data_IF_996756460536
#
_entry.id   IF_996756460536
#
_cell.length_a   1.000
_cell.length_b   1.000
_cell.length_c   1.000
_cell.angle_alpha   90.00
_cell.angle_beta   90.00
_cell.angle_gamma   90.00
#
_symmetry.space_group_name_H-M   'P 1'
#
loop_
_entity.id
_entity.type
_entity.pdbx_description
1 polymer ?
#
# COMPACT_ATOMS: atom_id res chain seq x y z
N UNK A 1 33.41 8.55 -13.18
CA UNK A 1 31.72 8.75 -13.79
C UNK A 1 31.04 9.00 -12.41
N UNK A 2 30.22 10.19 -13.05
CA UNK A 2 29.49 10.61 -12.24
C UNK A 2 28.43 9.56 -11.08
N UNK A 3 28.92 8.96 -9.50
CA UNK A 3 28.01 8.37 -9.14
C UNK A 3 26.33 7.96 -9.54
N UNK A 4 25.31 9.15 -9.65
CA UNK A 4 24.64 9.81 -10.38
C UNK A 4 24.31 8.81 -11.32
N UNK A 5 24.99 9.12 -12.52
CA UNK A 5 24.77 8.55 -13.84
C UNK A 5 25.30 7.07 -13.65
N UNK A 6 26.21 6.43 -13.17
CA UNK A 6 26.22 4.91 -12.79
C UNK A 6 25.23 4.53 -12.35
N UNK A 7 24.31 4.80 -11.07
CA UNK A 7 23.62 4.60 -10.74
C UNK A 7 22.37 4.43 -11.61
N UNK A 8 21.71 5.66 -12.50
CA UNK A 8 20.84 5.68 -12.86
C UNK A 8 21.02 4.57 -14.09
N UNK A 9 22.18 4.16 -14.94
CA UNK A 9 22.57 3.19 -15.81
C UNK A 9 22.21 1.84 -15.61
N UNK A 10 22.66 1.47 -14.03
CA UNK A 10 22.30 0.34 -13.37
C UNK A 10 20.97 0.10 -13.30
N UNK A 11 20.28 1.21 -12.70
CA UNK A 11 19.02 0.95 -12.49
C UNK A 11 18.49 0.91 -14.06
N UNK A 12 18.19 1.68 -15.10
CA UNK A 12 17.72 1.29 -16.37
C UNK A 12 18.12 -0.17 -16.46
N UNK A 13 19.20 -0.62 -16.95
CA UNK A 13 19.77 -2.24 -16.90
C UNK A 13 18.78 -2.72 -16.07
N UNK A 14 18.47 -2.66 -14.88
CA UNK A 14 18.20 -3.80 -14.19
C UNK A 14 16.58 -3.81 -13.98
N UNK A 15 15.99 -2.74 -14.59
CA UNK A 15 14.77 -2.95 -15.19
C UNK A 15 14.63 -3.59 -16.58
N UNK A 16 15.47 -3.32 -17.75
CA UNK A 16 15.39 -3.94 -18.77
C UNK A 16 15.68 -5.31 -18.84
N UNK A 17 16.59 -5.56 -17.75
CA UNK A 17 17.16 -7.12 -17.86
C UNK A 17 16.54 -8.16 -18.22
N UNK A 18 16.50 -8.97 -17.24
CA UNK A 18 15.90 -10.86 -17.39
C UNK A 18 14.93 -10.82 -17.62
N UNK A 19 13.09 -10.01 -17.31
CA UNK A 19 12.23 -9.94 -17.67
C UNK A 19 12.11 -8.60 -18.93
N UNK A 20 12.62 -8.60 -20.04
CA UNK A 20 12.90 -7.34 -20.75
C UNK A 20 11.29 -7.11 -21.17
N UNK A 21 10.74 -8.22 -22.33
CA UNK A 21 9.27 -8.08 -22.55
C UNK A 21 8.13 -7.59 -21.98
N UNK A 22 8.43 -8.47 -20.48
CA UNK A 22 7.42 -8.01 -19.53
C UNK A 22 7.35 -6.71 -19.09
N UNK A 23 8.62 -6.16 -18.88
CA UNK A 23 8.48 -5.01 -18.29
C UNK A 23 8.66 -3.18 -19.45
N UNK A 24 8.87 -3.87 -20.75
CA UNK A 24 8.36 -3.34 -21.14
C UNK A 24 6.69 -3.06 -21.99
N UNK A 25 6.05 -4.66 -22.10
CA UNK A 25 4.48 -4.44 -21.85
C UNK A 25 4.20 -3.41 -20.88
N UNK A 26 4.48 -3.73 -19.26
CA UNK A 26 4.03 -3.13 -18.68
C UNK A 26 3.99 -0.96 -18.94
N UNK A 27 5.41 -1.24 -19.26
CA UNK A 27 5.22 0.48 -19.38
C UNK A 27 4.77 0.88 -20.12
N UNK A 28 4.47 0.03 -21.54
CA UNK A 28 3.62 0.44 -23.20
C UNK A 28 1.83 0.54 -22.39
N UNK A 29 1.58 -0.29 -21.46
CA UNK A 29 0.26 -0.04 -20.85
C UNK A 29 -0.02 0.57 -20.12
N UNK A 30 1.39 1.28 -18.83
CA UNK A 30 1.16 2.43 -18.18
C UNK A 30 0.82 3.41 -18.94
N UNK A 31 1.99 3.73 -20.47
CA UNK A 31 1.89 4.78 -21.14
C UNK A 31 0.24 4.80 -21.60
N UNK A 32 -0.38 3.95 -22.02
CA UNK A 32 -1.86 3.86 -22.22
C UNK A 32 -2.48 4.65 -21.38
N UNK A 33 -2.56 3.82 -20.24
CA UNK A 33 -2.95 4.33 -19.32
C UNK A 33 -3.22 5.67 -18.38
N UNK A 34 -1.77 6.26 -18.69
CA UNK A 34 -1.86 7.86 -18.71
C UNK A 34 -2.69 8.46 -19.14
N UNK A 35 -2.58 8.25 -20.74
CA UNK A 35 -3.22 8.80 -21.73
C UNK A 35 -4.45 8.86 -21.44
N UNK A 36 -5.30 7.44 -21.61
CA UNK A 36 -6.28 7.75 -20.39
C UNK A 36 -6.69 8.64 -19.42
N UNK A 37 -6.23 8.48 -17.91
CA UNK A 37 -6.61 8.90 -17.31
C UNK A 37 -6.14 10.66 -17.89
N UNK A 38 -5.27 10.74 -18.60
CA UNK A 38 -5.06 12.53 -19.33
C UNK A 38 -6.22 12.98 -19.81
N UNK A 39 -7.00 11.57 -20.94
CA UNK A 39 -8.08 12.02 -21.46
C UNK A 39 -9.34 12.36 -20.32
N UNK A 40 -9.75 11.93 -19.76
CA UNK A 40 -9.97 11.85 -18.63
C UNK A 40 -10.90 13.30 -17.63
N UNK A 41 -9.01 13.37 -17.35
CA UNK A 41 -8.79 15.46 -16.48
C UNK A 41 -8.77 15.90 -17.45
N UNK A 42 -8.64 15.95 -18.99
CA UNK A 42 -8.48 16.84 -19.79
C UNK A 42 -10.64 17.33 -20.07
N UNK A 43 -11.35 16.02 -20.20
CA UNK A 43 -12.79 16.08 -20.37
C UNK A 43 -13.34 16.88 -19.17
N UNK A 44 -12.96 16.24 -17.50
CA UNK A 44 -13.50 16.84 -17.20
C UNK A 44 -12.68 18.36 -16.71
N UNK A 45 -11.94 18.82 -17.05
CA UNK A 45 -11.26 20.60 -17.60
C UNK A 45 -12.13 21.20 -18.25
N UNK A 46 -12.76 20.65 -19.26
CA UNK A 46 -13.40 21.05 -20.42
C UNK A 46 -14.88 21.70 -19.71
N UNK A 47 -15.87 20.44 -19.13
CA UNK A 47 -17.05 20.60 -18.57
C UNK A 47 -16.94 20.77 -17.81
N UNK A 48 -15.90 21.69 -16.80
CA UNK A 48 -15.98 22.64 -15.78
C UNK A 48 -15.70 24.18 -16.15
N UNK A 49 -15.16 24.15 -17.43
CA UNK A 49 -14.77 25.34 -17.85
C UNK A 49 -16.60 25.91 -18.61
N UNK A 50 -17.26 24.58 -19.01
CA UNK A 50 -18.48 25.00 -19.36
C UNK A 50 -19.38 25.41 -18.44
N UNK A 51 -18.80 25.05 -17.77
CA UNK A 51 -19.95 25.83 -16.29
C UNK A 51 -21.01 23.91 -16.41
N UNK A 52 -20.98 23.32 -17.00
CA UNK A 52 -21.44 21.92 -16.51
C UNK A 52 -21.83 21.03 -15.75
N UNK A 53 -19.75 21.80 -14.76
CA UNK A 53 -19.52 20.40 -14.09
C UNK A 53 -19.99 21.24 -12.44
N UNK A 54 -20.58 20.53 -11.64
CA UNK A 54 -20.66 21.20 -10.46
C UNK A 54 -19.38 21.46 -9.73
N UNK A 55 -18.42 21.32 -10.04
CA UNK A 55 -16.99 21.79 -9.54
C UNK A 55 -15.86 22.45 -10.44
N UNK A 56 -15.55 23.76 -10.26
CA UNK A 56 -14.90 24.98 -11.04
C UNK A 56 -13.40 23.91 -11.42
N UNK A 57 -13.59 25.41 -12.47
CA UNK A 57 -11.69 24.60 -12.97
C UNK A 57 -11.08 24.34 -12.14
N UNK A 58 -10.39 25.08 -11.19
CA UNK A 58 -9.86 25.43 -10.08
C UNK A 58 -9.73 24.03 -9.23
N UNK A 59 -10.57 23.61 -9.28
CA UNK A 59 -11.15 22.38 -8.04
C UNK A 59 -10.84 21.19 -8.75
N UNK A 60 -11.12 21.02 -10.11
CA UNK A 60 -10.67 19.84 -11.07
C UNK A 60 -9.17 20.05 -10.84
N UNK A 61 -8.43 21.02 -11.12
CA UNK A 61 -6.59 21.28 -10.95
C UNK A 61 -6.52 20.43 -9.96
N UNK A 62 -7.10 20.62 -8.73
CA UNK A 62 -6.59 20.54 -7.72
C UNK A 62 -6.99 19.23 -7.19
N UNK A 63 -8.00 18.30 -7.80
CA UNK A 63 -8.21 17.11 -7.94
C UNK A 63 -6.84 16.19 -8.74
N UNK A 64 -6.17 16.82 -9.84
CA UNK A 64 -5.58 16.16 -10.36
C UNK A 64 -4.38 16.25 -9.65
N UNK A 65 -3.80 16.92 -9.14
CA UNK A 65 -2.82 17.28 -7.90
C UNK A 65 -2.58 16.49 -6.83
N UNK A 66 -4.23 16.31 -6.18
CA UNK A 66 -4.57 15.46 -5.14
C UNK A 66 -4.86 13.90 -5.38
N UNK A 67 -5.17 13.77 -6.85
CA UNK A 67 -5.18 12.51 -7.44
C UNK A 67 -3.38 11.65 -7.39
N UNK A 68 -2.58 12.95 -7.85
CA UNK A 68 -0.82 12.39 -8.19
C UNK A 68 -0.09 12.30 -6.72
N UNK A 69 -0.40 13.08 -5.61
CA UNK A 69 0.07 12.86 -4.28
C UNK A 69 -0.03 11.41 -3.88
N UNK A 70 -1.61 11.03 -3.84
CA UNK A 70 -2.27 9.97 -3.61
C UNK A 70 -1.77 9.25 -3.66
N UNK A 71 -1.48 9.14 -5.53
CA UNK A 71 -1.19 7.52 -6.01
C UNK A 71 0.48 7.59 -5.61
N UNK A 72 0.91 8.43 -5.65
CA UNK A 72 2.71 8.53 -5.30
C UNK A 72 2.99 7.65 -3.77
N UNK A 73 1.99 8.31 -2.98
CA UNK A 73 1.63 7.69 -1.47
C UNK A 73 1.48 6.20 -1.65
N UNK A 74 0.18 6.20 -1.88
CA UNK A 74 -0.16 4.90 -1.93
C UNK A 74 0.06 3.61 -2.61
N UNK A 75 1.25 3.99 -4.03
CA UNK A 75 1.67 2.65 -4.19
C UNK A 75 3.08 2.54 -3.39
N UNK A 76 3.58 3.48 -1.90
CA UNK A 76 4.03 2.44 -1.21
C UNK A 76 3.72 1.99 -0.53
N UNK A 77 2.28 1.81 -0.12
CA UNK A 77 1.84 1.16 1.03
C UNK A 77 0.56 0.05 0.78
N UNK A 78 0.20 0.28 -0.45
CA UNK A 78 -0.89 -0.41 -0.89
C UNK A 78 -0.53 -0.99 -2.59
N UNK A 79 -1.19 -2.27 -3.13
CA UNK A 79 -1.48 -3.15 -2.25
C UNK A 79 -0.06 -3.99 -1.28
N UNK A 80 0.41 -3.70 -1.23
CA UNK A 80 1.71 -3.84 -0.48
C UNK A 80 3.13 -2.61 -0.18
N UNK A 81 3.23 -2.63 1.11
CA UNK A 81 4.52 -1.92 0.94
C UNK A 81 5.81 -2.09 0.40
N UNK A 82 6.01 -1.04 -0.38
CA UNK A 82 7.31 -1.19 -1.10
C UNK A 82 8.78 -0.04 -0.21
N UNK A 83 9.42 -0.66 -0.18
CA UNK A 83 10.41 -0.33 0.53
C UNK A 83 11.29 1.27 -0.19
N UNK A 84 12.08 1.62 0.98
CA UNK A 84 13.05 2.97 0.20
C UNK A 84 14.08 1.72 -0.52
N UNK A 85 14.62 2.51 -1.66
CA UNK A 85 15.42 2.08 -1.98
C UNK A 85 17.09 2.22 -1.63
N UNK A 86 17.84 1.80 -0.55
CA UNK A 86 19.24 1.73 -0.19
C UNK A 86 19.80 1.30 -1.21
N UNK A 87 20.13 2.25 -2.54
CA UNK A 87 20.98 2.34 -3.03
C UNK A 87 22.65 1.88 -3.24
N UNK A 88 23.29 3.02 -2.26
CA UNK A 88 24.31 2.68 -1.14
C UNK A 88 24.63 2.34 0.42
N UNK A 89 24.79 1.15 0.25
CA UNK A 89 25.01 0.93 2.07
C UNK A 89 25.62 1.83 2.54
N UNK A 90 25.82 2.10 4.10
CA UNK A 90 25.94 2.87 4.72
C UNK A 90 27.75 2.96 5.27
N UNK A 91 28.28 1.92 5.09
CA UNK A 91 29.42 1.01 5.10
C UNK A 91 30.61 1.23 3.74
N UNK A 92 29.95 1.88 2.76
CA UNK A 92 30.75 2.89 1.43
C UNK A 92 31.16 4.51 2.28
N UNK A 93 32.80 4.25 1.90
CA UNK A 93 33.25 5.82 2.39
C UNK A 93 32.43 6.87 1.39
N UNK A 94 30.97 7.55 1.32
CA UNK A 94 30.44 8.54 0.72
C UNK A 94 30.06 9.07 1.66
N UNK A 95 29.71 10.52 1.76
CA UNK A 95 29.48 11.68 2.41
C UNK A 95 27.78 11.10 2.36
N UNK A 96 27.35 11.50 3.20
CA UNK A 96 25.73 11.63 3.26
C UNK A 96 25.33 12.24 2.68
N UNK A 97 25.79 13.47 2.24
CA UNK A 97 24.74 14.60 0.89
C UNK A 97 25.44 13.61 -0.18
N UNK A 98 26.24 12.76 -0.33
CA UNK A 98 25.67 12.48 -1.94
C UNK A 98 25.05 11.24 -1.83
N UNK A 99 25.16 10.09 -0.64
CA UNK A 99 24.74 9.36 -0.91
C UNK A 99 22.90 9.57 -0.87
N UNK A 100 22.83 10.51 -0.10
CA UNK A 100 20.81 11.19 0.17
C UNK A 100 21.04 11.96 -1.58
N UNK A 101 21.54 12.33 -2.09
CA UNK A 101 21.60 13.11 -3.58
C UNK A 101 21.78 12.07 -4.49
N UNK A 102 22.17 11.20 -4.64
CA UNK A 102 22.38 10.30 -5.44
C UNK A 102 20.73 9.38 -5.40
N UNK A 103 20.27 8.72 -3.97
CA UNK A 103 19.17 7.93 -3.54
C UNK A 103 18.24 8.67 -4.51
N UNK A 104 18.21 10.09 -3.49
CA UNK A 104 16.79 11.08 -4.47
C UNK A 104 16.79 10.94 -5.93
N UNK A 105 17.87 11.02 -6.31
CA UNK A 105 17.74 11.10 -8.13
C UNK A 105 17.72 9.76 -9.04
N UNK A 106 17.92 8.99 -8.43
CA UNK A 106 17.74 7.46 -9.00
C UNK A 106 16.83 7.04 -8.75
N UNK A 107 16.03 7.14 -7.30
CA UNK A 107 14.55 6.85 -7.27
C UNK A 107 13.27 7.66 -8.37
N UNK A 108 13.34 8.95 -8.78
CA UNK A 108 13.05 9.19 -10.08
C UNK A 108 13.01 8.87 -11.10
N UNK A 109 14.08 7.78 -11.38
CA UNK A 109 14.40 7.23 -12.17
C UNK A 109 13.73 5.78 -12.43
N UNK A 110 12.39 5.87 -12.60
CA UNK A 110 11.82 4.43 -12.29
C UNK A 110 10.23 4.94 -13.05
N UNK A 111 9.95 3.53 -13.48
CA UNK A 111 8.63 3.21 -14.83
C UNK A 111 7.71 4.36 -14.20
N UNK A 112 7.50 3.96 -12.73
CA UNK A 112 6.08 4.91 -12.61
C UNK A 112 6.26 6.35 -12.25
N UNK A 113 7.36 7.22 -12.45
CA UNK A 113 7.59 8.08 -12.64
C UNK A 113 7.38 8.97 -13.98
N UNK A 114 8.22 7.60 -14.72
CA UNK A 114 8.25 7.98 -16.13
C UNK A 114 6.74 8.37 -16.60
N UNK A 115 5.85 7.40 -16.37
CA UNK A 115 4.65 7.49 -16.45
C UNK A 115 3.90 8.28 -15.86
N UNK A 116 3.99 8.81 -14.55
CA UNK A 116 3.19 10.00 -14.05
C UNK A 116 3.70 11.29 -14.65
N UNK A 117 4.79 11.21 -15.61
CA UNK A 117 5.22 12.45 -16.18
C UNK A 117 4.52 12.69 -17.40
N UNK A 118 4.39 11.47 -18.29
CA UNK A 118 3.73 11.22 -19.34
C UNK A 118 2.36 12.05 -19.32
N UNK A 119 2.11 11.15 -18.29
CA UNK A 119 0.32 11.56 -17.93
C UNK A 119 0.21 13.29 -17.74
N UNK A 120 1.00 13.93 -17.15
CA UNK A 120 1.57 15.41 -16.93
C UNK A 120 1.73 16.20 -18.70
N UNK A 121 2.58 15.37 -19.08
CA UNK A 121 2.75 16.16 -20.32
C UNK A 121 1.18 15.56 -21.22
N UNK A 122 0.59 14.67 -20.89
CA UNK A 122 -0.57 14.39 -22.44
C UNK A 122 -1.44 15.20 -22.13
N UNK A 123 -1.84 15.80 -20.32
CA UNK A 123 -2.88 16.56 -19.76
C UNK A 123 -2.47 18.11 -20.18
N UNK A 124 -0.96 18.43 -20.14
CA UNK A 124 -0.75 19.71 -20.69
C UNK A 124 -0.95 19.71 -22.70
N UNK A 125 -0.71 18.82 -23.20
CA UNK A 125 -0.76 18.94 -24.66
C UNK A 125 -2.43 18.79 -25.33
N UNK A 126 -3.27 17.90 -24.18
CA UNK A 126 -4.47 17.90 -24.75
C UNK A 126 -5.82 18.69 -23.91
N UNK A 127 -5.53 19.30 -22.69
CA UNK A 127 -6.38 20.13 -22.23
C UNK A 127 -5.83 21.92 -22.48
N UNK A 128 -6.12 22.32 -23.41
CA UNK A 128 -6.04 24.02 -23.41
C UNK A 128 -5.77 25.12 -21.96
N UNK A 129 -6.81 24.38 -20.81
CA UNK A 129 -6.91 24.92 -19.91
C UNK A 129 -5.94 24.82 -18.44
N UNK A 130 -5.09 23.26 -19.40
CA UNK A 130 -4.10 23.30 -18.09
C UNK A 130 -2.71 23.80 -18.58
N UNK A 131 -2.47 25.21 -18.31
CA UNK A 131 -1.76 26.39 -18.64
C UNK A 131 -0.30 25.81 -18.05
N UNK A 132 0.79 26.15 -18.70
CA UNK A 132 2.62 25.81 -18.23
C UNK A 132 2.73 25.86 -16.53
N UNK A 133 1.99 27.00 -16.30
CA UNK A 133 1.88 27.44 -14.52
C UNK A 133 1.36 26.23 -13.82
N UNK A 134 0.58 25.57 -14.21
CA UNK A 134 -0.21 24.04 -13.56
C UNK A 134 0.41 22.89 -13.70
N UNK A 135 1.36 23.03 -14.92
CA UNK A 135 2.18 21.60 -15.60
C UNK A 135 3.14 21.73 -14.38
N UNK A 136 4.18 23.30 -14.27
CA UNK A 136 5.18 23.35 -13.23
C UNK A 136 5.20 22.97 -11.63
N UNK A 137 3.37 23.15 -11.33
CA UNK A 137 3.02 23.29 -9.95
C UNK A 137 2.91 21.87 -9.86
N UNK A 138 2.61 20.67 -10.76
CA UNK A 138 2.19 19.27 -10.73
C UNK A 138 3.53 18.68 -10.87
N UNK A 139 4.36 19.43 -11.14
CA UNK A 139 6.01 18.84 -11.13
C UNK A 139 6.53 18.94 -9.66
N UNK A 140 5.91 19.99 -9.19
CA UNK A 140 6.60 20.42 -7.98
C UNK A 140 5.57 19.47 -6.64
N UNK A 141 4.11 19.31 -7.03
CA UNK A 141 3.22 18.29 -6.27
C UNK A 141 3.72 16.65 -6.29
N UNK A 142 4.63 16.26 -7.94
CA UNK A 142 5.04 15.30 -7.47
C UNK A 142 6.15 14.66 -7.40
N UNK A 143 7.14 15.98 -7.37
CA UNK A 143 8.41 15.91 -6.14
C UNK A 143 7.91 16.07 -4.30
N UNK A 144 7.01 16.66 -4.41
CA UNK A 144 6.50 16.79 -3.10
C UNK A 144 6.03 15.64 -2.54
N UNK A 145 5.67 14.93 -2.93
CA UNK A 145 4.72 13.73 -3.13
C UNK A 145 5.83 12.33 -3.09
N UNK A 146 6.87 12.63 -3.36
CA UNK A 146 7.99 11.68 -3.53
C UNK A 146 9.14 11.73 -2.52
N UNK A 147 8.86 13.00 -1.55
CA UNK A 147 9.61 13.50 -0.92
C UNK A 147 8.51 12.80 0.65
N UNK A 148 7.71 12.91 0.28
CA UNK A 148 6.18 12.43 1.42
C UNK A 148 6.57 11.24 1.70
N UNK A 149 6.24 10.15 0.41
CA UNK A 149 6.56 8.90 0.18
C UNK A 149 8.06 8.13 1.07
N UNK A 150 9.04 8.64 0.68
CA UNK A 150 10.49 8.74 1.18
C UNK A 150 10.51 9.07 3.14
N UNK A 151 9.99 10.69 3.39
CA UNK A 151 10.14 11.02 4.40
C UNK A 151 9.41 9.65 5.45
N UNK A 152 7.83 9.19 4.75
CA UNK A 152 6.89 8.17 5.48
C UNK A 152 8.07 6.81 5.56
N UNK A 153 8.83 6.42 5.02
CA UNK A 153 9.26 5.15 4.41
C UNK A 153 10.97 5.61 5.39
N UNK A 154 11.28 6.50 5.81
CA UNK A 154 12.21 6.65 6.55
C UNK A 154 11.97 6.08 7.92
N UNK A 155 10.58 6.94 8.57
CA UNK A 155 10.17 7.02 9.82
C UNK A 155 9.69 5.67 10.19
N UNK A 156 9.36 4.83 8.80
CA UNK A 156 9.14 3.23 9.02
C UNK A 156 10.00 2.84 9.25
N UNK A 157 10.86 2.76 8.06
CA UNK A 157 11.99 1.74 8.41
C UNK A 157 12.96 1.77 9.09
N UNK A 158 13.57 2.90 9.65
CA UNK A 158 14.54 3.13 10.75
C UNK A 158 14.57 3.27 11.58
N UNK A 159 15.27 3.14 12.93
CA UNK A 159 15.27 3.57 14.52
C UNK A 159 15.73 4.90 14.26
N UNK A 160 14.91 6.22 14.07
CA UNK A 160 15.24 7.67 14.19
C UNK A 160 15.74 7.63 15.80
N UNK A 161 16.64 8.41 16.24
CA UNK A 161 16.91 9.29 17.50
C UNK A 161 16.03 9.84 17.70
N UNK A 162 15.34 9.65 18.36
CA UNK A 162 14.31 11.26 18.93
C UNK A 162 14.89 12.54 19.71
N UNK A 163 15.73 12.10 20.16
CA UNK A 163 16.70 13.23 20.88
C UNK A 163 18.09 13.86 20.25
N UNK A 164 18.28 13.62 18.95
CA UNK A 164 19.47 13.70 18.10
C UNK A 164 18.60 15.39 17.85
N UNK A 165 19.98 16.37 17.42
CA UNK A 165 19.86 17.53 17.36
C UNK A 165 19.39 17.62 15.74
N UNK A 166 19.82 16.96 15.02
CA UNK A 166 19.44 16.22 13.91
C UNK A 166 17.98 16.44 13.47
N UNK A 167 16.99 15.27 14.75
CA UNK A 167 15.77 15.21 14.67
C UNK A 167 14.97 16.37 15.12
N UNK A 168 15.38 17.42 15.91
CA UNK A 168 14.95 18.80 15.88
C UNK A 168 14.84 19.50 14.63
N UNK A 169 15.91 19.58 14.46
CA UNK A 169 16.37 20.35 12.92
C UNK A 169 15.30 19.87 11.70
N UNK A 170 15.23 18.97 11.76
CA UNK A 170 14.15 18.14 10.60
C UNK A 170 12.87 18.52 11.09
N UNK A 171 12.41 18.27 12.02
CA UNK A 171 10.66 18.80 12.78
C UNK A 171 10.69 20.51 12.22
N UNK A 172 11.75 20.73 12.31
CA UNK A 172 11.53 22.36 12.23
C UNK A 172 11.34 22.46 10.98
N UNK A 173 12.35 22.22 9.84
CA UNK A 173 11.83 22.01 8.69
C UNK A 173 10.71 21.56 8.14
N UNK A 174 10.17 20.33 8.61
CA UNK A 174 9.13 19.97 8.84
C UNK A 174 7.60 20.90 8.97
N UNK A 175 7.92 21.50 9.83
CA UNK A 175 6.96 22.77 10.63
C UNK A 175 6.59 23.88 9.99
N UNK A 176 8.00 24.29 9.25
CA UNK A 176 8.31 25.61 8.14
C UNK A 176 7.43 24.72 6.90
N UNK A 177 7.40 23.74 6.29
CA UNK A 177 6.61 22.83 4.90
C UNK A 177 5.15 23.18 5.51
N UNK A 178 4.74 22.91 6.38
CA UNK A 178 3.20 22.77 7.35
C UNK A 178 2.70 24.23 7.24
N UNK A 179 3.34 24.90 7.88
CA UNK A 179 3.23 26.19 7.89
C UNK A 179 3.14 27.05 6.14
N UNK A 180 3.84 27.06 5.44
CA UNK A 180 3.67 27.49 4.22
C UNK A 180 2.27 26.57 3.42
N UNK A 181 2.53 25.20 3.42
CA UNK A 181 1.42 24.69 3.16
C UNK A 181 -0.16 24.95 3.79
N UNK A 182 -0.35 25.04 5.38
CA UNK A 182 -1.74 25.63 5.60
C UNK A 182 -1.93 26.25 4.92
N UNK A 183 -1.37 27.68 4.25
CA UNK A 183 -1.59 29.11 4.01
C UNK A 183 -1.98 29.18 2.41
N UNK A 184 -0.93 27.67 1.65
CA UNK A 184 -1.21 28.10 0.67
C UNK A 184 -1.01 26.09 0.03
N UNK A 185 -1.73 25.76 0.24
CA UNK A 185 -1.46 23.95 -0.22
C UNK A 185 -1.24 24.09 -1.57
N UNK A 186 -0.26 22.99 -1.93
CA UNK A 186 0.43 23.24 -3.21
C UNK A 186 -0.42 22.32 -4.11
N UNK A 187 -1.45 21.86 -3.82
CA UNK A 187 -2.63 21.00 -4.27
C UNK A 187 -3.48 22.07 -5.45
N UNK A 188 -3.60 23.33 -4.29
CA UNK A 188 -4.81 23.91 -5.06
C UNK A 188 -4.12 24.82 -6.23
N UNK A 189 -5.19 24.98 -7.63
CA UNK A 189 -4.80 25.72 -8.42
C UNK A 189 -4.00 26.94 -8.55
N UNK A 190 -2.46 27.26 -8.93
CA UNK A 190 -1.84 28.51 -8.75
C UNK A 190 -2.01 29.52 -9.80
N UNK A 191 -2.76 30.62 -9.62
CA UNK A 191 -3.02 31.76 -10.95
C UNK A 191 -1.50 32.25 -10.75
N UNK A 192 -0.33 32.30 -10.09
CA UNK A 192 0.40 33.37 -10.16
C UNK A 192 2.25 32.57 -9.48
N UNK A 193 2.91 33.14 -10.82
CA UNK A 193 4.36 32.40 -10.37
C UNK A 193 5.01 32.74 -8.85
N UNK A 194 4.87 34.12 -8.41
CA UNK A 194 4.96 34.00 -7.26
C UNK A 194 4.61 33.16 -5.99
N UNK A 195 3.62 32.17 -6.52
CA UNK A 195 3.04 31.17 -5.36
C UNK A 195 4.16 29.90 -5.66
N UNK A 196 4.54 29.79 -7.38
CA UNK A 196 5.17 28.70 -7.57
C UNK A 196 6.24 28.83 -6.92
N UNK A 197 7.05 29.99 -6.20
CA UNK A 197 8.24 30.64 -5.80
C UNK A 197 8.21 29.85 -4.60
N UNK A 198 7.28 30.23 -3.66
CA UNK A 198 7.07 29.79 -2.22
C UNK A 198 6.60 28.40 -2.40
N UNK A 199 5.88 27.58 -3.32
CA UNK A 199 6.23 26.17 -3.46
C UNK A 199 7.24 25.45 -3.49
N UNK A 200 8.17 25.81 -4.16
CA UNK A 200 9.14 25.67 -4.43
C UNK A 200 10.16 25.71 -3.02
N UNK A 201 10.21 26.82 -1.87
CA UNK A 201 10.64 27.03 -1.11
C UNK A 201 10.32 26.36 -0.14
N UNK A 202 8.81 26.09 -0.20
CA UNK A 202 8.33 24.83 0.41
C UNK A 202 9.03 23.27 0.54
N UNK A 203 9.24 22.95 -0.63
CA UNK A 203 9.78 22.00 -1.19
C UNK A 203 11.54 22.02 -0.66
N UNK A 204 12.30 22.88 -0.95
CA UNK A 204 13.59 23.26 -0.01
C UNK A 204 13.64 22.92 0.93
N UNK A 205 12.32 23.25 1.64
CA UNK A 205 12.36 23.21 3.28
C UNK A 205 12.26 21.48 4.01
N UNK A 206 11.57 20.81 2.72
CA UNK A 206 10.70 19.48 3.08
C UNK A 206 12.11 18.52 2.72
N UNK A 207 12.89 18.89 1.75
CA UNK A 207 14.29 17.86 1.97
C UNK A 207 14.97 18.31 2.16
N UNK A 208 15.31 19.60 2.96
CA UNK A 208 15.80 19.78 3.89
C UNK A 208 15.49 18.91 5.24
N UNK A 209 14.24 19.09 5.35
CA UNK A 209 13.38 17.88 6.25
C UNK A 209 13.64 16.56 6.35
N UNK A 210 13.92 16.27 5.26
CA UNK A 210 14.18 14.70 4.98
C UNK A 210 15.65 14.18 4.97
N UNK A 211 16.52 14.73 4.50
CA UNK A 211 18.03 14.69 4.88
C UNK A 211 18.27 14.89 6.19
N UNK A 212 17.79 15.72 6.98
CA UNK A 212 18.23 15.51 8.29
C UNK A 212 17.50 14.67 9.47
N UNK A 213 16.33 13.54 8.99
CA UNK A 213 16.09 12.62 9.16
C UNK A 213 16.64 11.43 8.96
N UNK A 214 16.85 11.62 7.66
CA UNK A 214 17.57 10.23 7.41
C UNK A 214 19.01 10.53 8.36
N UNK A 215 19.62 11.40 8.61
CA UNK A 215 20.91 11.71 9.50
C UNK A 215 20.43 11.14 11.06
N UNK A 216 19.22 11.54 11.35
CA UNK A 216 18.77 11.20 12.52
C UNK A 216 18.31 9.91 12.71
N UNK A 217 18.03 8.72 11.40
CA UNK A 217 17.73 7.35 11.09
C UNK A 217 19.38 6.87 11.75
N UNK A 218 19.30 5.89 12.68
CA UNK A 218 20.25 4.74 13.22
C UNK A 218 20.25 3.56 12.08
N UNK A 219 21.00 2.65 12.12
CA UNK A 219 21.10 1.61 11.49
C UNK A 219 20.45 1.04 11.63
N UNK A 220 19.82 -0.07 11.19
CA UNK A 220 18.62 -1.20 11.05
C UNK A 220 18.32 -1.80 12.30
N UNK A 221 16.93 -1.33 12.94
CA UNK A 221 16.90 -2.31 14.10
C UNK A 221 17.16 -3.77 13.98
N UNK A 222 18.66 -3.91 15.11
CA UNK A 222 18.98 -5.73 15.28
C UNK A 222 17.83 -6.41 15.76
N UNK A 223 17.25 -7.50 15.35
CA UNK A 223 15.89 -8.26 15.83
C UNK A 223 16.37 -9.21 16.83
N UNK A 224 15.63 -8.23 18.19
CA UNK A 224 15.84 -8.86 19.27
C UNK A 224 15.11 -10.20 19.27
N UNK A 225 15.15 -11.33 19.75
CA UNK A 225 14.14 -12.58 19.92
C UNK A 225 13.85 -12.59 22.01
N UNK A 226 12.83 -12.21 21.59
CA UNK A 226 12.07 -12.44 22.60
C UNK A 226 11.80 -13.74 22.73
N UNK A 227 12.06 -14.44 24.05
CA UNK A 227 11.45 -15.48 24.84
C UNK A 227 10.15 -15.40 25.61
N UNK A 228 9.34 -15.78 25.38
CA UNK A 228 8.50 -15.59 26.24
C UNK A 228 8.45 -16.92 27.32
N UNK A 229 8.42 -16.24 28.46
CA UNK A 229 8.45 -17.19 29.39
C UNK A 229 6.95 -18.10 30.29
N UNK A 230 5.81 -17.29 30.06
CA UNK A 230 4.70 -18.04 30.39
C UNK A 230 3.51 -18.73 29.26
N UNK A 231 3.71 -20.02 30.04
CA UNK A 231 3.30 -21.25 29.64
C UNK A 231 1.59 -21.31 29.54
N UNK A 232 1.01 -19.88 30.40
CA UNK A 232 -0.28 -20.67 30.95
C UNK A 232 -0.86 -19.80 29.62
N UNK A 233 -0.90 -19.09 28.79
CA UNK A 233 -1.00 -18.54 27.75
C UNK A 233 -1.67 -19.17 26.45
N UNK A 234 -3.11 -18.90 26.01
CA UNK A 234 -3.84 -19.55 24.57
C UNK A 234 -2.03 -20.17 23.78
N UNK A 235 -2.13 -21.05 22.64
CA UNK A 235 -0.74 -20.83 21.73
C UNK A 235 -1.59 -19.94 20.87
N UNK A 236 -2.45 -19.38 20.05
CA UNK A 236 -3.00 -18.51 19.45
C UNK A 236 -2.25 -17.41 19.45
N UNK A 237 -2.80 -17.05 20.61
CA UNK A 237 -2.22 -15.57 21.53
C UNK A 237 -1.33 -15.49 21.41
N UNK A 238 -0.28 -16.31 21.47
CA UNK A 238 1.28 -16.66 21.89
C UNK A 238 1.94 -16.59 20.66
N UNK A 239 1.04 -17.07 19.47
CA UNK A 239 1.70 -16.77 17.86
C UNK A 239 1.56 -15.83 17.56
N UNK A 240 0.44 -14.79 17.60
CA UNK A 240 0.52 -13.72 17.43
C UNK A 240 1.02 -12.72 17.86
N UNK A 241 0.80 -12.59 19.49
CA UNK A 241 1.95 -11.84 20.39
C UNK A 241 3.74 -11.91 20.20
N UNK A 242 3.97 -12.85 20.04
CA UNK A 242 5.48 -13.28 20.14
C UNK A 242 5.82 -12.69 17.97
N UNK A 243 5.28 -13.15 17.44
CA UNK A 243 5.57 -12.68 15.60
C UNK A 243 5.95 -11.60 15.65
N UNK A 244 6.70 -10.69 16.26
CA UNK A 244 6.35 -8.83 16.19
C UNK A 244 5.98 -8.40 14.42
N UNK A 245 6.11 -8.83 13.44
CA UNK A 245 5.64 -8.71 12.26
C UNK A 245 4.20 -8.76 11.66
N UNK A 246 3.91 -10.02 12.34
CA UNK A 246 2.29 -10.34 12.46
C UNK A 246 1.57 -9.23 13.03
N UNK A 247 1.83 -9.21 14.00
CA UNK A 247 1.42 -8.10 14.71
C UNK A 247 1.60 -6.61 14.63
N UNK A 248 2.49 -6.33 14.33
CA UNK A 248 2.55 -4.82 13.24
C UNK A 248 1.84 -5.33 11.93
N UNK A 249 1.74 -6.05 11.40
CA UNK A 249 1.44 -5.77 9.98
C UNK A 249 -0.15 -5.95 10.51
N UNK A 250 -0.78 -6.81 10.97
CA UNK A 250 -2.10 -6.22 11.46
C UNK A 250 -2.46 -5.25 12.17
N UNK A 251 -1.61 -4.74 12.96
CA UNK A 251 -2.23 -3.66 13.56
C UNK A 251 -2.14 -2.22 12.45
N UNK A 252 -1.43 -1.94 11.71
CA UNK A 252 -0.93 -0.99 10.45
C UNK A 252 -2.50 -1.52 9.47
N UNK A 253 -3.07 -2.39 9.42
CA UNK A 253 -3.98 -2.85 8.66
C UNK A 253 -5.25 -2.18 9.25
N UNK A 254 -5.35 -2.37 10.57
CA UNK A 254 -6.53 -2.57 11.49
C UNK A 254 -6.33 -1.08 11.97
N UNK A 255 -5.37 -0.22 12.06
CA UNK A 255 -5.38 1.12 12.33
C UNK A 255 -5.87 2.08 11.03
N UNK A 256 -5.47 1.52 9.81
CA UNK A 256 -5.39 2.38 8.42
C UNK A 256 -7.21 1.44 8.45
N UNK A 257 -7.66 0.76 8.69
CA UNK A 257 -9.17 0.68 8.65
C UNK A 257 -10.07 1.90 9.01
N UNK A 258 -9.68 1.70 10.77
CA UNK A 258 -9.86 2.65 11.50
C UNK A 258 -9.82 4.12 11.53
N UNK A 259 -8.65 4.35 10.72
CA UNK A 259 -8.74 6.23 10.05
C UNK A 259 -10.01 6.39 9.12
N UNK A 260 -9.61 5.58 8.30
CA UNK A 260 -10.67 5.50 7.15
C UNK A 260 -12.02 5.03 7.22
N UNK A 261 -12.70 4.43 8.15
CA UNK A 261 -13.99 4.05 8.59
C UNK A 261 -14.16 5.25 9.99
N UNK A 262 -13.36 6.10 10.08
CA UNK A 262 -13.48 7.07 11.64
C UNK A 262 -13.29 8.38 10.61
N UNK A 263 -12.91 8.83 9.26
CA UNK A 263 -12.89 9.65 8.19
C UNK A 263 -14.47 9.98 7.98
N UNK A 264 -14.67 9.00 7.38
CA UNK A 264 -16.46 8.49 6.88
C UNK A 264 -16.91 8.65 7.84
N UNK A 265 -17.54 8.39 9.03
CA UNK A 265 -18.39 8.28 10.37
C UNK A 265 -17.96 10.26 10.88
N UNK A 266 -16.54 10.77 10.62
CA UNK A 266 -16.88 12.24 11.03
C UNK A 266 -17.42 12.73 9.88
N UNK A 267 -17.05 12.17 9.25
CA UNK A 267 -18.23 12.69 7.45
C UNK A 267 -19.69 12.95 7.65
N UNK A 268 -20.04 11.72 7.71
CA UNK A 268 -21.59 11.43 8.19
C UNK A 268 -22.10 12.31 8.57
N UNK A 269 -21.24 12.18 10.20
CA UNK A 269 -21.96 13.40 11.30
C UNK A 269 -21.87 14.78 11.19
N UNK A 270 -20.82 14.92 10.52
CA UNK A 270 -20.96 16.70 9.86
C UNK A 270 -21.74 16.82 8.91
N UNK A 271 -21.84 15.97 7.97
CA UNK A 271 -22.30 16.71 6.66
C UNK A 271 -23.81 15.90 6.21
N UNK A 272 -24.52 15.04 7.23
CA UNK A 272 -25.25 14.04 7.30
C UNK A 272 -24.58 13.03 5.74
N UNK A 273 -23.80 13.24 5.27
CA UNK A 273 -23.65 12.29 4.23
C UNK A 273 -21.91 11.53 4.18
N UNK A 274 -21.98 10.85 3.96
CA UNK A 274 -20.89 9.53 3.72
C UNK A 274 -19.60 10.30 2.73
N UNK A 275 -18.08 10.03 3.35
CA UNK A 275 -17.38 10.49 2.11
C UNK A 275 -16.86 9.61 0.65
N UNK A 276 -17.80 8.43 0.76
CA UNK A 276 -17.67 7.68 -0.37
C UNK A 276 -18.90 7.33 -0.46
N UNK A 277 -19.76 7.77 -1.47
CA UNK A 277 -20.96 7.20 -2.36
C UNK A 277 -21.15 6.06 -2.03
N UNK A 278 -22.47 5.42 -1.03
CA UNK A 278 -22.89 4.74 0.00
C UNK A 278 -22.22 2.79 -0.10
N UNK A 279 -22.05 2.54 -1.77
CA UNK A 279 -21.72 1.28 -1.91
C UNK A 279 -20.70 0.44 -2.52
N UNK A 280 -19.61 0.80 -2.65
CA UNK A 280 -18.68 0.14 -3.42
C UNK A 280 -17.33 0.18 -2.49
N UNK A 281 -16.68 1.49 -2.53
CA UNK A 281 -14.99 1.79 -1.89
C UNK A 281 -15.15 1.92 -0.42
N UNK A 282 -16.48 2.42 0.33
CA UNK A 282 -16.36 2.13 1.52
C UNK A 282 -16.66 0.67 2.46
N UNK A 283 -17.38 -0.17 1.49
CA UNK A 283 -17.19 -1.27 1.50
C UNK A 283 -16.19 -2.33 1.58
N UNK A 284 -14.99 -1.57 0.55
CA UNK A 284 -14.01 -2.44 0.61
C UNK A 284 -13.06 -2.38 1.46
N UNK A 285 -12.92 -1.53 2.45
CA UNK A 285 -12.64 -0.84 3.78
C UNK A 285 -13.27 -2.21 4.90
N UNK A 286 -14.76 -2.39 4.53
CA UNK A 286 -15.46 -2.75 5.73
C UNK A 286 -15.15 -4.42 5.77
N UNK A 287 -14.72 -4.83 4.75
CA UNK A 287 -14.57 -6.52 4.01
C UNK A 287 -13.38 -6.50 5.19
N UNK A 288 -13.12 -7.82 5.33
CA UNK A 288 -12.06 -8.90 6.23
C UNK A 288 -10.62 -8.84 5.13
N UNK A 289 -10.53 -8.40 4.15
CA UNK A 289 -9.62 -8.23 3.04
C UNK A 289 -8.40 -7.57 3.75
N UNK A 290 -8.62 -6.77 4.45
CA UNK A 290 -7.37 -6.21 4.95
C UNK A 290 -6.10 -7.53 5.60
N UNK A 291 -6.93 -7.91 6.43
CA UNK A 291 -6.51 -8.87 7.49
C UNK A 291 -5.53 -9.71 6.19
N UNK A 292 -6.36 -10.40 5.27
CA UNK A 292 -5.77 -11.87 4.41
C UNK A 292 -4.78 -10.95 3.53
N UNK A 293 -4.58 -9.81 3.38
CA UNK A 293 -3.38 -9.14 2.14
C UNK A 293 -2.98 -8.94 2.62
N UNK A 294 -2.39 -8.45 3.76
CA UNK A 294 -1.42 -8.43 4.46
C UNK A 294 -0.72 -9.52 5.24
N UNK A 295 -1.73 -10.42 5.87
CA UNK A 295 -0.47 -11.22 6.74
C UNK A 295 -1.40 -13.08 6.07
N UNK A 296 -2.15 -13.08 5.73
CA UNK A 296 -2.73 -14.62 5.60
C UNK A 296 -2.68 -15.10 3.80
N UNK A 297 -2.63 -14.49 3.17
CA UNK A 297 -1.99 -14.92 2.03
C UNK A 297 -1.04 -14.77 1.69
N UNK A 298 0.06 -15.33 3.07
CA UNK A 298 1.36 -15.87 3.13
C UNK A 298 1.70 -16.12 4.86
N UNK A 299 0.53 -17.05 5.28
CA UNK A 299 0.45 -17.28 6.51
C UNK A 299 1.70 -18.05 6.95
N UNK A 300 2.28 -18.89 6.03
CA UNK A 300 3.50 -19.92 6.34
C UNK A 300 4.80 -19.20 5.92
N UNK A 301 4.33 -18.25 5.35
CA UNK A 301 5.82 -17.28 4.74
C UNK A 301 6.07 -16.53 6.13
N UNK A 302 5.41 -15.78 7.24
CA UNK A 302 5.66 -15.49 8.42
C UNK A 302 6.05 -16.50 9.94
N UNK A 303 4.90 -18.04 9.80
CA UNK A 303 5.36 -19.11 10.64
C UNK A 303 6.22 -20.27 9.60
N UNK A 304 7.22 -19.52 9.28
CA UNK A 304 8.04 -20.98 8.61
C UNK A 304 8.44 -22.48 9.51
N UNK A 305 9.24 -21.81 10.81
CA UNK A 305 9.45 -22.56 11.72
C UNK A 305 7.95 -23.77 11.81
N UNK A 306 6.93 -22.97 12.54
CA UNK A 306 5.70 -23.56 13.12
C UNK A 306 5.23 -24.56 11.49
N UNK A 307 5.36 -24.41 10.27
CA UNK A 307 4.88 -25.11 9.65
C UNK A 307 6.03 -26.16 9.46
N UNK A 308 7.40 -26.02 9.61
CA UNK A 308 8.53 -27.11 9.45
C UNK A 308 8.21 -27.84 11.08
N UNK A 309 7.48 -27.52 12.14
CA UNK A 309 7.04 -28.20 12.98
C UNK A 309 5.71 -29.40 12.62
N UNK A 310 4.73 -28.98 12.08
CA UNK A 310 3.82 -29.34 11.65
C UNK A 310 4.15 -30.69 10.53
N UNK A 311 5.36 -30.37 9.53
CA UNK A 311 5.48 -31.50 8.66
C UNK A 311 5.90 -32.60 9.57
N UNK A 312 7.03 -31.87 10.40
CA UNK A 312 7.74 -33.52 10.87
C UNK A 312 6.90 -34.03 12.04
N UNK A 313 6.01 -33.87 12.58
CA UNK A 313 5.21 -33.96 13.72
C UNK A 313 3.88 -35.61 13.07
N UNK A 314 3.44 -34.43 12.18
CA UNK A 314 1.57 -34.82 12.03
C UNK A 314 2.18 -35.01 10.27
N UNK A 315 2.74 -34.66 9.43
CA UNK A 315 2.35 -34.87 7.97
C UNK A 315 1.22 -34.51 7.05
N UNK A 316 0.68 -33.98 8.14
CA UNK A 316 -1.00 -34.11 7.43
C UNK A 316 -1.32 -32.54 7.29
N UNK A 317 -1.80 -32.52 5.86
CA UNK A 317 -2.93 -31.14 5.54
C UNK A 317 -3.44 -30.27 6.33
N UNK A 318 -4.87 -31.69 6.96
CA UNK A 318 -5.49 -30.99 7.66
C UNK A 318 -5.40 -30.16 8.72
N UNK A 319 -3.85 -30.54 9.10
CA UNK A 319 -3.25 -29.54 10.44
C UNK A 319 -2.72 -28.33 10.11
N UNK A 320 -2.52 -28.22 8.92
CA UNK A 320 -2.33 -26.57 8.15
C UNK A 320 -3.49 -25.90 8.38
N UNK A 321 -4.59 -26.77 7.67
CA UNK A 321 -5.39 -25.74 7.72
C UNK A 321 -6.23 -25.43 8.77
N UNK A 322 -6.37 -26.49 9.78
CA UNK A 322 -6.54 -26.35 11.10
C UNK A 322 -6.32 -25.07 12.07
N UNK A 323 -4.64 -25.10 11.55
CA UNK A 323 -3.86 -24.35 12.36
C UNK A 323 -3.78 -22.67 11.75
N UNK A 324 -4.24 -22.75 10.16
CA UNK A 324 -4.44 -21.04 9.95
C UNK A 324 -5.68 -20.76 10.02
N UNK A 325 -6.85 -21.57 10.22
CA UNK A 325 -8.16 -21.33 11.24
C UNK A 325 -8.34 -20.36 12.35
N UNK A 326 -7.49 -21.32 13.47
CA UNK A 326 -6.95 -21.25 14.24
C UNK A 326 -6.30 -19.56 15.02
N UNK A 327 -5.34 -19.36 14.03
CA UNK A 327 -4.69 -18.34 13.75
C UNK A 327 -5.15 -16.94 13.05
N UNK A 328 -6.29 -17.34 12.38
CA UNK A 328 -7.28 -16.36 11.63
C UNK A 328 -8.66 -15.95 12.65
N UNK A 329 -8.94 -16.68 13.66
CA UNK A 329 -10.00 -16.57 14.73
C UNK A 329 -9.65 -14.96 15.15
N UNK A 330 -8.91 -14.40 16.11
CA UNK A 330 -8.11 -13.58 16.94
C UNK A 330 -8.47 -12.25 15.66
N UNK A 331 -7.51 -12.23 14.77
CA UNK A 331 -7.66 -10.83 13.44
C UNK A 331 -8.70 -10.47 12.83
N UNK A 332 -9.98 -11.56 12.64
CA UNK A 332 -11.11 -11.68 12.02
C UNK A 332 -11.85 -10.98 13.10
N UNK A 333 -12.11 -11.79 14.79
CA UNK A 333 -12.50 -11.03 15.28
C UNK A 333 -12.51 -9.62 15.97
N UNK A 334 -11.40 -8.68 16.05
CA UNK A 334 -11.18 -7.92 15.88
C UNK A 334 -12.08 -6.58 14.84
N UNK A 335 -11.01 -7.14 13.83
CA UNK A 335 -11.77 -6.76 12.29
C UNK A 335 -13.87 -6.54 12.12
N UNK A 336 -14.07 -7.89 12.75
CA UNK A 336 -15.28 -8.06 12.79
C UNK A 336 -15.97 -6.63 13.80
N UNK A 337 -15.24 -6.84 15.04
CA UNK A 337 -16.08 -5.30 15.79
C UNK A 337 -15.64 -4.47 15.20
N UNK A 338 -14.48 -3.83 14.86
CA UNK A 338 -14.36 -2.67 13.88
C UNK A 338 -15.80 -2.20 13.11
N UNK A 339 -15.49 -3.08 12.37
CA UNK A 339 -16.61 -2.99 11.31
C UNK A 339 -18.41 -3.08 11.59
N UNK A 340 -18.50 -4.33 12.33
CA UNK A 340 -19.68 -4.24 13.25
C UNK A 340 -20.14 -2.83 13.78
N UNK A 341 -19.28 -2.35 14.90
CA UNK A 341 -19.43 -1.29 15.59
C UNK A 341 -19.74 0.23 14.56
N UNK A 342 -18.82 0.36 13.22
CA UNK A 342 -19.37 1.29 12.51
C UNK A 342 -20.35 0.95 12.00
N UNK A 343 -21.06 -0.30 11.40
CA UNK A 343 -22.50 -0.11 10.88
C UNK A 343 -23.49 0.26 11.41
N UNK A 344 -23.17 -0.69 12.87
CA UNK A 344 -24.16 -0.56 14.06
C UNK A 344 -24.29 1.08 14.38
N UNK A 345 -23.73 1.77 14.12
CA UNK A 345 -23.46 3.55 14.32
C UNK A 345 -24.38 4.43 13.44
N UNK A 346 -23.35 3.56 11.77
CA UNK A 346 -23.33 4.64 11.01
C UNK A 346 -24.26 4.38 9.64
N UNK A 347 -24.43 3.09 9.48
CA UNK A 347 -24.69 2.83 8.00
C UNK A 347 -25.89 1.87 8.40
N UNK A 348 -26.90 1.68 9.38
CA UNK A 348 -27.84 0.49 9.79
C UNK A 348 -28.59 0.04 9.19
N UNK A 349 -29.12 0.47 7.92
CA UNK A 349 -29.67 0.63 7.01
C UNK A 349 -29.47 -0.42 5.90
N UNK A 350 -28.07 -0.51 5.88
CA UNK A 350 -27.81 -1.51 4.49
C UNK A 350 -26.90 -2.64 5.88
N UNK A 351 -27.43 -3.02 6.92
CA UNK A 351 -27.03 -3.90 7.92
C UNK A 351 -27.04 -4.98 7.35
N UNK A 352 -27.85 -5.79 6.93
CA UNK A 352 -28.00 -7.33 6.24
C UNK A 352 -27.35 -7.50 5.30
N UNK A 353 -27.29 -6.79 4.44
CA UNK A 353 -26.12 -6.91 3.20
C UNK A 353 -24.26 -6.72 3.64
N UNK A 354 -24.46 -5.62 4.80
CA UNK A 354 -22.81 -6.06 5.72
C UNK A 354 -22.67 -7.27 6.23
N UNK A 355 -23.22 -7.59 6.46
CA UNK A 355 -23.30 -8.83 7.40
C UNK A 355 -23.40 -10.22 6.61
N UNK A 356 -24.06 -10.33 5.78
CA UNK A 356 -23.92 -11.40 4.57
C UNK A 356 -23.05 -11.47 3.57
N UNK A 357 -22.14 -9.83 3.17
CA UNK A 357 -21.02 -9.54 2.54
C UNK A 357 -19.94 -9.83 3.09
N UNK A 358 -20.01 -9.90 4.52
CA UNK A 358 -18.97 -10.13 5.33
C UNK A 358 -18.88 -11.39 5.83
N UNK A 359 -19.63 -12.34 5.80
CA UNK A 359 -19.51 -13.55 5.84
C UNK A 359 -19.18 -14.40 4.73
N UNK A 360 -19.73 -13.77 3.55
CA UNK A 360 -19.09 -14.53 2.24
C UNK A 360 -17.56 -14.11 2.08
N UNK A 361 -17.11 -13.20 2.46
CA UNK A 361 -16.14 -12.72 1.99
C UNK A 361 -15.16 -13.42 3.29
N UNK A 362 -15.48 -13.90 4.24
CA UNK A 362 -14.56 -14.73 5.17
C UNK A 362 -14.19 -16.29 3.88
N UNK A 363 -15.82 -17.01 4.03
CA UNK A 363 -15.78 -18.05 3.50
C UNK A 363 -15.00 -18.22 1.93
N UNK A 364 -15.02 -16.79 1.28
CA UNK A 364 -14.47 -16.74 0.38
C UNK A 364 -12.97 -17.21 -0.04
N UNK A 365 -12.43 -15.92 1.10
CA UNK A 365 -10.93 -15.27 1.53
C UNK A 365 -10.07 -16.17 2.04
N UNK A 366 -11.01 -16.99 3.29
CA UNK A 366 -10.22 -18.15 4.16
C UNK A 366 -9.49 -19.02 2.82
N UNK A 367 -10.00 -19.94 1.88
CA UNK A 367 -9.38 -21.33 0.89
C UNK A 367 -8.56 -20.54 0.03
N UNK A 368 -9.13 -19.35 -0.38
CA UNK A 368 -8.25 -18.65 -1.15
C UNK A 368 -7.07 -18.24 -0.37
N UNK A 369 -6.55 -17.64 0.86
CA UNK A 369 -5.52 -17.75 1.91
C UNK A 369 -4.60 -18.90 1.97
N UNK A 370 -5.33 -20.13 2.32
CA UNK A 370 -4.57 -21.33 2.35
C UNK A 370 -3.90 -21.64 0.79
N UNK A 371 -4.96 -21.38 -0.54
CA UNK A 371 -4.15 -21.50 -1.58
C UNK A 371 -2.74 -20.94 -1.48
N UNK A 372 -3.10 -19.30 -1.66
CA UNK A 372 -2.21 -18.62 -1.81
C UNK A 372 -0.59 -18.62 -0.97
N UNK A 373 -1.17 -19.07 0.15
CA UNK A 373 -0.14 -19.47 0.96
C UNK A 373 1.25 -20.76 0.93
N UNK A 374 0.05 -22.06 0.27
CA UNK A 374 0.99 -22.86 -0.26
C UNK A 374 1.61 -22.44 -1.55
N UNK A 375 0.50 -22.45 -2.82
CA UNK A 375 1.03 -22.56 -4.04
C UNK A 375 2.21 -21.39 -4.26
N UNK A 376 1.85 -20.40 -3.96
CA UNK A 376 3.00 -18.84 -4.04
C UNK A 376 3.17 -18.64 -2.99
N UNK A 377 4.37 -19.02 -2.18
CA UNK A 377 4.97 -19.02 -0.67
C UNK A 377 5.87 -18.02 -1.49
N UNK A 378 6.11 -17.13 -0.52
CA UNK A 378 7.07 -15.85 -0.15
C UNK A 378 8.21 -16.07 1.18
N UNK A 379 9.52 -15.89 1.26
CA UNK A 379 10.51 -15.50 2.24
C UNK A 379 10.19 -13.97 2.85
N UNK A 380 9.57 -14.03 4.23
CA UNK A 380 9.16 -12.92 5.08
C UNK A 380 10.50 -12.73 5.55
N UNK A 381 11.38 -12.12 5.22
CA UNK A 381 12.55 -11.83 5.84
C UNK A 381 12.63 -10.37 6.51
N UNK A 382 13.42 -10.32 7.98
CA UNK A 382 13.53 -8.76 8.30
C UNK A 382 12.24 -7.67 9.18
N UNK A 383 12.17 -7.01 9.60
CA UNK A 383 10.98 -6.27 10.59
C UNK A 383 10.17 -5.91 10.05
N UNK A 384 8.93 -4.68 10.52
CA UNK A 384 8.06 -4.40 9.88
C UNK A 384 8.09 -3.78 8.86
N UNK A 385 9.03 -3.21 8.29
CA UNK A 385 9.32 -1.97 7.36
C UNK A 385 10.48 -3.33 6.46
N UNK A 386 10.68 -4.11 6.72
CA UNK A 386 11.66 -4.76 5.95
C UNK A 386 10.96 -5.30 4.32
N UNK A 387 11.82 -5.63 3.00
CA UNK A 387 12.58 -4.75 1.92
C UNK A 387 11.95 -5.81 1.10
N UNK A 388 10.98 -7.06 1.10
CA UNK A 388 10.09 -7.72 0.40
C UNK A 388 9.04 -7.59 0.44
N UNK A 389 8.15 -7.74 -0.51
CA UNK A 389 6.42 -7.99 -0.73
C UNK A 389 6.31 -9.11 0.25
N UNK A 390 5.76 -9.31 0.57
CA UNK A 390 5.57 -9.90 2.45
C UNK A 390 4.47 -10.88 2.04
N UNK A 391 3.22 -10.66 0.82
CA UNK A 391 2.95 -11.90 0.08
C UNK A 391 2.43 -11.58 -1.14
N UNK A 392 1.94 -12.45 -1.77
CA UNK A 392 1.75 -12.85 -3.05
C UNK A 392 0.98 -11.66 -3.65
N UNK A 393 1.80 -11.12 -4.96
CA UNK A 393 0.71 -9.89 -5.39
C UNK A 393 -0.30 -10.23 -6.18
N UNK A 394 0.10 -11.10 -6.76
CA UNK A 394 -0.92 -11.95 -7.44
C UNK A 394 -2.39 -12.65 -7.09
N UNK A 395 -2.18 -13.39 -5.91
CA UNK A 395 -3.26 -13.17 -5.01
C UNK A 395 -3.99 -12.13 -4.19
N UNK A 396 -3.41 -11.30 -3.57
CA UNK A 396 -3.51 -10.16 -3.58
C UNK A 396 -4.64 -9.57 -4.43
N UNK A 397 -4.43 -8.97 -5.65
CA UNK A 397 -5.15 -8.87 -6.95
C UNK A 397 -6.32 -9.70 -7.23
N UNK A 398 -5.92 -11.07 -6.81
CA UNK A 398 -7.11 -11.69 -7.34
C UNK A 398 -7.78 -11.84 -6.08
N UNK A 399 -7.69 -12.01 -5.22
CA UNK A 399 -8.09 -11.63 -3.46
C UNK A 399 -9.46 -10.74 -3.45
N UNK A 400 -8.97 -9.02 -4.06
CA UNK A 400 -9.08 -8.24 -4.55
C UNK A 400 -10.13 -7.62 -5.99
N UNK A 401 -9.84 -8.81 -6.55
CA UNK A 401 -10.87 -8.95 -7.63
C UNK A 401 -12.41 -9.98 -7.25
N UNK A 402 -11.80 -10.97 -6.97
CA UNK A 402 -12.97 -11.89 -6.12
C UNK A 402 -13.73 -11.58 -5.38
N UNK A 403 -13.37 -10.89 -4.45
CA UNK A 403 -13.77 -9.70 -3.32
C UNK A 403 -15.13 -8.90 -3.40
N UNK A 404 -14.26 -8.19 -4.88
CA UNK A 404 -14.91 -6.89 -5.46
C UNK A 404 -16.08 -7.40 -6.31
N UNK A 405 -16.10 -8.89 -6.89
CA UNK A 405 -17.18 -9.49 -6.95
C UNK A 405 -18.35 -10.03 -6.63
N UNK A 406 -18.30 -9.83 -4.77
CA UNK A 406 -18.91 -9.99 -3.76
C UNK A 406 -20.14 -8.33 -3.69
N UNK A 407 -19.42 -7.44 -4.37
CA UNK A 407 -20.66 -6.42 -4.54
C UNK A 407 -21.33 -6.40 -5.60
N UNK A 408 -21.35 -7.38 -6.55
CA UNK A 408 -22.41 -7.62 -7.65
C UNK A 408 -24.15 -7.69 -7.46
N UNK A 409 -24.21 -7.57 -6.29
CA UNK A 409 -25.72 -7.94 -6.17
C UNK A 409 -26.38 -6.30 -5.69
N UNK A 410 -25.36 -5.36 -5.15
CA UNK A 410 -25.98 -4.17 -5.58
C UNK A 410 -26.13 -3.69 -6.68
N UNK A 411 -25.79 -4.24 -8.15
CA UNK A 411 -26.72 -4.36 -9.20
C UNK A 411 -27.85 -4.47 -9.57
N UNK A 412 -27.69 -5.75 -8.76
CA UNK A 412 -28.76 -6.59 -9.24
C UNK A 412 -29.08 -7.66 -8.09
N UNK A 413 -30.67 -8.35 -7.44
CA UNK A 413 -30.41 -8.60 -6.87
C UNK A 413 -30.64 -10.56 -6.69
N UNK A 414 -30.68 -10.93 -8.39
CA UNK A 414 -30.79 -12.10 -8.79
C UNK A 414 -28.71 -11.95 -8.58
N UNK A 415 -28.06 -11.23 -8.38
CA UNK A 415 -26.15 -11.43 -8.80
C UNK A 415 -25.94 -11.95 -7.00
N UNK A 416 -26.44 -11.96 -6.15
CA UNK A 416 -26.63 -13.08 -4.94
C UNK A 416 -25.63 -14.19 -5.57
N UNK A 417 -26.39 -14.88 -6.61
CA UNK A 417 -25.99 -16.20 -6.85
C UNK A 417 -25.01 -16.15 -7.45
N UNK A 418 -24.18 -15.56 -7.19
CA UNK A 418 -22.74 -15.31 -7.30
C UNK A 418 -22.01 -15.62 -6.19
N UNK A 419 -22.27 -15.50 -5.26
CA UNK A 419 -21.65 -16.02 -3.73
C UNK A 419 -21.28 -17.96 -3.66
N UNK A 420 -22.61 -18.25 -3.69
CA UNK A 420 -22.30 -19.69 -3.84
C UNK A 420 -21.49 -20.18 -5.06
N UNK A 421 -21.22 -19.44 -5.93
CA UNK A 421 -20.12 -20.09 -6.83
C UNK A 421 -18.93 -20.04 -6.91
N UNK A 422 -18.51 -18.30 -6.46
CA UNK A 422 -17.04 -18.33 -5.80
C UNK A 422 -17.19 -19.27 -4.82
N UNK A 423 -17.83 -19.04 -3.81
CA UNK A 423 -17.26 -19.77 -2.44
C UNK A 423 -17.12 -21.27 -2.84
N UNK A 424 -17.90 -22.01 -3.69
CA UNK A 424 -17.62 -23.19 -4.07
C UNK A 424 -16.60 -23.45 -4.84
N UNK A 425 -16.33 -22.28 -5.86
CA UNK A 425 -14.67 -22.42 -6.40
C UNK A 425 -13.42 -22.02 -6.23
N UNK A 426 -13.50 -21.33 -5.06
CA UNK A 426 -12.44 -21.54 -3.77
C UNK A 426 -11.88 -22.62 -2.92
N UNK A 427 -13.36 -22.80 -2.39
CA UNK A 427 -13.07 -24.27 -1.75
C UNK A 427 -12.95 -25.23 -2.42
N UNK A 428 -13.24 -25.72 -3.66
CA UNK A 428 -12.86 -26.26 -4.46
C UNK A 428 -11.11 -26.14 -4.68
N UNK A 429 -10.62 -25.33 -5.20
CA UNK A 429 -9.32 -25.08 -5.56
C UNK A 429 -8.32 -25.45 -4.23
N UNK A 430 -8.95 -25.02 -3.06
CA UNK A 430 -8.70 -25.39 -1.99
C UNK A 430 -8.61 -26.68 -1.58
N UNK A 431 -9.15 -27.82 -2.06
CA UNK A 431 -8.93 -29.13 -1.96
C UNK A 431 -7.69 -29.04 -2.93
N UNK A 432 -8.34 -29.07 -4.10
CA UNK A 432 -7.36 -29.58 -5.24
C UNK A 432 -5.82 -29.20 -4.48
N UNK A 433 -5.42 -27.93 -4.14
CA UNK A 433 -3.87 -27.91 -3.54
C UNK A 433 -3.67 -28.43 -2.37
N UNK A 434 -4.70 -28.80 -1.67
CA UNK A 434 -4.16 -29.68 -0.59
C UNK A 434 -4.00 -31.35 -0.64
N UNK A 435 -4.74 -31.60 -1.95
CA UNK A 435 -4.62 -33.15 -2.31
C UNK A 435 -3.25 -33.39 -2.93
N UNK A 436 -2.83 -31.92 -4.31
CA UNK A 436 -1.25 -31.55 -4.32
C UNK A 436 -0.34 -31.62 -3.36
N UNK A 437 -0.89 -31.61 -1.94
CA UNK A 437 0.65 -30.78 -0.80
C UNK A 437 1.63 -31.22 -0.93
N UNK A 438 1.55 -32.79 -1.56
CA UNK A 438 3.29 -33.66 -1.28
C UNK A 438 3.70 -32.87 -2.20
N UNK A 439 3.44 -32.55 -3.40
CA UNK A 439 4.51 -31.68 -4.26
C UNK A 439 4.83 -30.19 -3.55
N UNK A 440 3.48 -29.54 -3.41
CA UNK A 440 3.99 -28.32 -3.12
C UNK A 440 5.24 -28.29 -2.04
N UNK A 441 4.92 -29.05 -0.76
CA UNK A 441 5.87 -29.10 0.13
C UNK A 441 7.65 -28.89 -0.15
N UNK A 442 7.83 -29.58 -0.95
CA UNK A 442 9.26 -29.20 -1.18
C UNK A 442 9.50 -28.01 -2.04
N UNK A 443 8.68 -27.27 -2.97
CA UNK A 443 8.53 -25.76 -3.13
C UNK A 443 8.33 -25.07 -1.82
N UNK A 444 7.58 -24.84 -0.80
CA UNK A 444 7.85 -24.42 0.40
C UNK A 444 9.03 -24.55 1.16
N UNK A 445 9.81 -26.04 1.03
CA UNK A 445 10.95 -25.81 1.59
C UNK A 445 12.04 -25.40 1.06
N UNK A 446 12.00 -25.39 -0.54
CA UNK A 446 13.10 -24.52 -0.93
C UNK A 446 13.01 -22.95 -0.79
N UNK A 447 11.83 -22.68 -1.29
CA UNK A 447 11.47 -21.13 -1.09
C UNK A 447 12.05 -21.21 0.30
N UNK A 448 11.18 -21.38 1.73
CA UNK A 448 11.21 -20.99 2.85
C UNK A 448 13.16 -21.03 3.55
N UNK A 449 13.83 -22.07 2.88
CA UNK A 449 15.03 -22.32 3.62
C UNK A 449 16.08 -22.67 2.83
N UNK A 450 16.19 -22.55 1.31
CA UNK A 450 17.18 -23.26 0.34
C UNK A 450 17.04 -21.76 -0.32
N UNK A 451 16.54 -20.75 -0.64
CA UNK A 451 16.48 -19.22 -1.02
C UNK A 451 17.13 -18.34 -0.11
N UNK A 452 17.59 -18.72 1.13
CA UNK A 452 18.12 -18.16 2.52
C UNK A 452 19.14 -17.44 1.97
#
# INVERSE_FOLDING_TARGET
>A
MDLIVFCWRARIRSFFGERHLKNVLLLILGVLAAGGYSWLFTYLLNLAHENKFASGTDEVLAYSNLFLLAIIILKGFFPAYVPKANLINQIYPLSALQRFRAELLVELVSPFYFVALNFLVLLFLSSPHYTVLHLLQSILVLLTAHVTLRSLQVLVERRTRWRSANFYSAAVMAAAFIALQARMPMFKATSDWLMLVVHMAALGFFLGANFLLELAAAEPRRKIVEHSTDARRSINWRLLRNHKLVKQMLLFGLAFKVILLGLDAFAYTSKGQHVLDEIATLWLFAGPIIVYSYVFNNLWGFYRNLWLTIERSSNKAKDLVRVTLQLLRLPLLLDAAVTFAYIAFFNHENALFAVVMYVGAILLLTPLSIVASIVSPKTVKGGLFSFSSKTSTLFNFLSIGLFGMLFLPLLHPILYLVYPVLIAGAMLAMVAVLKEYPKYKYKLHETHFKAA
#
